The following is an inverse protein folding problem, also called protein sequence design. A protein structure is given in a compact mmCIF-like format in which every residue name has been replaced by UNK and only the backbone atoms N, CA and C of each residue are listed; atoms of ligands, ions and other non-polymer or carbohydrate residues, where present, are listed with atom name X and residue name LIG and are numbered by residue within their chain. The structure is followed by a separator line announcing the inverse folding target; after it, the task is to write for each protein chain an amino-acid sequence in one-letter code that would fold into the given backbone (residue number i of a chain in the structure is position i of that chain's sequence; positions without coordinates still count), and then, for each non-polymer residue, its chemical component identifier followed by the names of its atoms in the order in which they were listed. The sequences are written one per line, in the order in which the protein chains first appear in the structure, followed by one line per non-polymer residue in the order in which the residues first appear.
data_IF_199453808815
#
_entry.id   IF_199453808815
#
_cell.length_a   1.000
_cell.length_b   1.000
_cell.length_c   1.000
_cell.angle_alpha   90.00
_cell.angle_beta   90.00
_cell.angle_gamma   90.00
#
_symmetry.space_group_name_H-M   'P 1'
#
loop_
_entity.id
_entity.type
_entity.pdbx_description
1 polymer ?
#
# COMPACT_ATOMS: atom_id res chain seq x y z
N UNK A 1 15.61 12.48 -13.86
CA UNK A 1 14.20 12.88 -13.13
C UNK A 1 14.49 14.36 -12.65
N UNK A 2 13.17 15.12 -12.80
CA UNK A 2 13.44 16.30 -12.43
C UNK A 2 13.00 16.42 -11.05
N UNK A 3 13.80 16.85 -9.97
CA UNK A 3 13.18 17.29 -8.69
C UNK A 3 12.21 18.20 -8.41
N UNK A 4 11.76 19.35 -9.41
CA UNK A 4 11.04 20.29 -9.30
C UNK A 4 9.62 20.10 -8.95
N UNK A 5 9.20 20.75 -8.03
CA UNK A 5 8.32 20.33 -7.20
C UNK A 5 7.08 20.98 -8.05
N UNK A 6 7.46 21.69 -8.88
CA UNK A 6 6.50 22.51 -9.85
C UNK A 6 5.81 21.94 -10.83
N UNK A 7 6.68 20.79 -10.88
CA UNK A 7 6.22 19.81 -12.73
C UNK A 7 5.59 18.84 -11.82
N UNK A 8 5.44 18.52 -10.71
CA UNK A 8 4.41 17.93 -9.76
C UNK A 8 3.15 18.16 -9.96
N UNK A 9 1.90 17.36 -10.70
CA UNK A 9 0.34 18.26 -10.75
C UNK A 9 0.06 17.96 -9.43
N UNK A 10 0.14 18.68 -8.44
CA UNK A 10 -1.14 18.53 -6.93
C UNK A 10 -2.25 18.61 -7.09
N UNK A 11 -2.93 19.63 -7.55
CA UNK A 11 -4.42 19.61 -7.48
C UNK A 11 -4.94 18.13 -8.29
N UNK A 12 -4.61 17.38 -9.19
CA UNK A 12 -4.88 16.29 -9.72
C UNK A 12 -4.60 15.23 -8.69
N UNK A 13 -3.68 15.25 -7.89
CA UNK A 13 -3.86 13.98 -6.72
C UNK A 13 -3.78 14.65 -5.47
N UNK A 14 -5.40 15.67 -5.53
CA UNK A 14 -5.80 16.35 -4.48
C UNK A 14 -5.16 16.76 -3.36
N UNK A 15 -3.57 17.44 -3.70
CA UNK A 15 -2.36 17.96 -2.88
C UNK A 15 -2.50 19.13 -3.02
N UNK A 16 -2.64 20.34 -1.99
CA UNK A 16 -2.14 21.08 -1.59
C UNK A 16 -0.19 21.39 -2.11
N UNK A 17 0.30 22.62 -2.66
CA UNK A 17 1.68 22.83 -3.14
C UNK A 17 2.48 22.56 -2.06
N UNK A 18 1.74 23.18 -0.71
CA UNK A 18 2.54 22.80 0.84
C UNK A 18 2.99 21.17 0.97
N UNK A 19 1.70 20.77 0.94
CA UNK A 19 1.77 19.33 0.84
C UNK A 19 2.94 18.73 -0.12
N UNK A 20 2.73 18.97 -1.24
CA UNK A 20 3.45 18.56 -2.60
C UNK A 20 5.23 18.83 -2.03
N UNK A 21 4.95 20.23 -1.76
CA UNK A 21 6.55 20.72 -1.30
C UNK A 21 7.31 19.79 0.14
N UNK A 22 6.36 19.09 0.32
CA UNK A 22 6.89 18.62 1.84
C UNK A 22 6.59 17.10 1.76
N UNK A 23 6.39 16.57 0.22
CA UNK A 23 6.48 14.94 0.23
C UNK A 23 8.01 14.81 -0.34
N UNK A 24 8.04 13.80 0.32
CA UNK A 24 9.70 13.08 -0.05
C UNK A 24 9.33 12.73 -1.90
N UNK A 25 10.84 13.29 -2.34
CA UNK A 25 10.57 13.12 -4.15
C UNK A 25 9.96 11.93 -5.00
N UNK A 26 10.11 10.44 -3.82
CA UNK A 26 10.09 9.36 -4.37
C UNK A 26 8.66 8.94 -4.21
N UNK A 27 8.02 9.76 -3.12
CA UNK A 27 6.51 9.35 -2.97
C UNK A 27 6.05 10.41 -4.10
N UNK A 28 6.00 11.62 -4.48
CA UNK A 28 5.25 12.02 -5.96
C UNK A 28 5.87 11.04 -7.41
N UNK A 29 6.37 10.77 -7.17
CA UNK A 29 6.83 10.32 -8.44
C UNK A 29 6.00 8.59 -8.27
N UNK A 30 6.29 7.93 -7.19
CA UNK A 30 5.37 7.33 -7.30
C UNK A 30 3.44 7.03 -7.16
N UNK A 31 3.58 8.17 -7.04
CA UNK A 31 1.88 8.70 -7.10
C UNK A 31 1.59 9.13 -9.04
N UNK A 32 2.60 9.37 -9.58
CA UNK A 32 2.72 9.70 -11.27
C UNK A 32 2.85 8.69 -11.88
N UNK A 33 4.10 7.79 -11.36
CA UNK A 33 4.06 6.32 -11.64
C UNK A 33 2.83 5.06 -11.81
N UNK A 34 2.25 5.46 -10.82
CA UNK A 34 0.96 4.94 -10.38
C UNK A 34 -0.42 5.41 -11.52
N UNK A 35 -0.09 6.65 -11.77
CA UNK A 35 -1.41 6.78 -12.51
C UNK A 35 -1.02 6.65 -13.96
N UNK A 36 0.27 6.71 -15.02
CA UNK A 36 0.68 6.04 -15.47
C UNK A 36 0.61 4.61 -16.19
N UNK A 37 0.71 3.94 -15.07
CA UNK A 37 0.62 2.29 -14.89
C UNK A 37 -1.22 2.31 -14.93
N UNK A 38 -1.78 2.70 -14.62
CA UNK A 38 -3.15 2.32 -14.83
C UNK A 38 -3.94 3.26 -15.54
N UNK A 39 -3.49 4.20 -16.62
CA UNK A 39 -3.99 5.06 -17.68
C UNK A 39 -3.80 4.48 -18.86
N UNK A 40 -2.61 3.26 -19.23
CA UNK A 40 -1.96 2.96 -19.96
C UNK A 40 -2.09 1.45 -19.88
N UNK A 41 -0.70 0.96 -19.86
CA UNK A 41 -0.62 -0.78 -19.33
C UNK A 41 0.97 -0.48 -18.60
N UNK A 42 0.71 -1.35 -17.55
CA UNK A 42 2.08 -1.64 -17.42
C UNK A 42 2.77 -3.20 -15.99
N UNK A 43 3.81 -3.31 -16.10
CA UNK A 43 4.12 -4.38 -15.18
C UNK A 43 4.32 -3.79 -13.87
N UNK A 44 3.51 -3.57 -12.72
CA UNK A 44 3.38 -3.42 -11.50
C UNK A 44 4.67 -5.15 -11.19
N UNK A 45 5.42 -4.51 -10.21
CA UNK A 45 6.69 -5.47 -9.67
C UNK A 45 6.84 -5.11 -8.27
N UNK A 46 7.21 -6.52 -7.56
CA UNK A 46 7.67 -6.14 -6.33
C UNK A 46 8.46 -6.74 -5.80
N UNK A 47 10.35 -7.15 -5.50
CA UNK A 47 10.93 -7.70 -4.39
C UNK A 47 11.49 -7.52 -3.35
N UNK A 48 11.25 -8.39 -2.31
CA UNK A 48 12.01 -8.36 -0.89
C UNK A 48 13.10 -9.66 -1.11
N UNK A 49 14.08 -9.43 -0.70
CA UNK A 49 15.37 -10.15 -0.73
C UNK A 49 16.10 -10.49 0.74
N UNK A 50 16.37 -10.93 1.23
CA UNK A 50 17.06 -11.06 2.55
C UNK A 50 18.51 -11.20 2.63
N UNK A 51 19.43 -10.40 2.11
CA UNK A 51 20.40 -10.79 1.58
C UNK A 51 21.60 -10.78 2.44
N UNK A 52 21.31 -9.30 3.38
CA UNK A 52 22.41 -9.77 4.47
C UNK A 52 21.98 -9.52 5.93
N UNK A 53 22.32 -10.00 7.25
CA UNK A 53 21.76 -9.94 8.29
C UNK A 53 21.89 -8.75 9.34
N UNK A 54 22.49 -7.69 8.48
CA UNK A 54 22.72 -7.12 9.61
C UNK A 54 20.95 -6.10 9.51
N UNK A 55 20.25 -5.98 8.95
CA UNK A 55 19.01 -5.72 9.07
C UNK A 55 17.93 -6.59 10.04
N UNK A 56 18.66 -7.87 10.51
CA UNK A 56 17.73 -8.95 11.42
C UNK A 56 17.88 -8.35 13.00
N UNK A 57 19.49 -8.18 13.26
CA UNK A 57 20.13 -7.38 14.22
C UNK A 57 19.56 -6.07 14.40
N UNK A 58 18.89 -5.14 13.48
CA UNK A 58 18.47 -3.42 13.43
C UNK A 58 17.45 -4.02 14.81
N UNK A 59 16.29 -4.93 13.78
CA UNK A 59 14.76 -4.95 14.01
C UNK A 59 14.91 -5.91 15.31
N UNK A 60 15.35 -7.24 15.55
CA UNK A 60 15.54 -7.69 16.68
C UNK A 60 15.64 -7.60 18.23
N UNK A 61 16.73 -6.15 17.67
CA UNK A 61 17.58 -5.27 18.88
C UNK A 61 16.24 -4.28 19.40
N UNK A 62 15.63 -3.56 18.40
CA UNK A 62 14.26 -3.11 18.56
C UNK A 62 13.27 -3.44 18.68
N UNK A 63 13.12 -5.08 19.16
CA UNK A 63 12.22 -5.57 19.49
C UNK A 63 11.05 -5.74 18.59
N UNK A 64 11.35 -5.82 17.49
CA UNK A 64 10.43 -5.76 16.05
C UNK A 64 9.83 -7.57 15.22
N UNK A 65 11.04 -8.25 16.14
CA UNK A 65 11.10 -9.67 15.42
C UNK A 65 10.43 -10.45 16.73
N UNK A 66 9.89 -11.41 15.83
CA UNK A 66 9.11 -12.78 17.02
C UNK A 66 10.85 -13.61 16.94
N UNK A 67 10.32 -14.14 18.15
CA UNK A 67 11.45 -15.46 18.58
C UNK A 67 11.42 -15.85 17.99
N UNK A 68 10.35 -16.78 17.63
CA UNK A 68 9.88 -18.27 17.02
C UNK A 68 9.81 -17.97 15.66
N UNK A 69 10.35 -16.67 15.03
CA UNK A 69 10.23 -16.75 13.38
C UNK A 69 8.62 -16.93 12.85
N UNK A 70 7.67 -16.62 13.53
CA UNK A 70 6.26 -16.42 13.28
C UNK A 70 5.53 -14.92 12.89
N UNK A 71 4.72 -15.23 11.90
CA UNK A 71 3.58 -13.93 11.98
C UNK A 71 2.27 -14.69 12.91
N UNK A 72 1.85 -14.64 14.09
CA UNK A 72 0.96 -14.78 14.76
C UNK A 72 -0.29 -14.08 14.33
N UNK A 73 -0.79 -13.45 13.36
CA UNK A 73 -1.68 -12.23 12.92
C UNK A 73 -2.87 -12.97 13.68
N UNK A 74 -3.68 -11.92 14.50
CA UNK A 74 -5.00 -11.83 15.47
C UNK A 74 -5.02 -13.09 16.26
N UNK A 75 -3.75 -13.22 17.12
CA UNK A 75 -3.43 -14.34 17.74
C UNK A 75 -3.22 -13.74 19.37
N UNK A 76 -3.36 -14.75 20.33
CA UNK A 76 -2.99 -14.35 21.49
C UNK A 76 -1.26 -14.27 21.54
N UNK A 77 -0.58 -15.22 21.32
CA UNK A 77 0.86 -15.34 20.82
C UNK A 77 1.15 -14.30 20.43
N UNK A 78 0.60 -13.29 19.79
CA UNK A 78 1.46 -12.02 18.86
C UNK A 78 2.84 -11.09 20.24
N UNK A 79 4.00 -11.56 18.92
CA UNK A 79 5.08 -11.67 19.77
C UNK A 79 6.22 -10.62 18.94
N UNK A 80 5.95 -10.04 17.63
CA UNK A 80 6.60 -9.86 17.08
C UNK A 80 6.04 -10.32 15.42
N UNK A 81 7.41 -9.76 14.66
CA UNK A 81 6.75 -9.97 13.12
C UNK A 81 7.93 -11.46 12.45
N UNK A 82 7.87 -11.86 11.89
CA UNK A 82 8.66 -12.89 10.80
C UNK A 82 9.06 -12.67 10.04
N UNK A 83 10.30 -12.24 9.13
CA UNK A 83 11.01 -11.99 8.13
C UNK A 83 10.36 -12.89 6.99
N UNK A 84 10.16 -12.49 5.49
CA UNK A 84 9.73 -13.34 4.22
C UNK A 84 10.41 -12.70 2.98
N UNK A 85 11.23 -13.85 2.85
CA UNK A 85 11.03 -13.27 1.04
C UNK A 85 10.07 -13.43 -0.22
N UNK A 86 9.67 -12.50 -1.20
CA UNK A 86 9.10 -13.31 -2.11
C UNK A 86 9.74 -11.66 -3.66
N UNK A 87 8.86 -12.42 -4.50
CA UNK A 87 8.58 -11.40 -5.68
C UNK A 87 7.42 -12.23 -6.45
N UNK A 88 7.30 -10.41 -6.99
CA UNK A 88 6.05 -10.58 -7.82
C UNK A 88 5.54 -9.50 -8.78
N UNK A 89 4.73 -10.09 -10.00
CA UNK A 89 5.11 -9.20 -10.92
C UNK A 89 3.12 -9.44 -11.37
N UNK A 90 2.43 -8.47 -11.92
CA UNK A 90 1.35 -8.03 -12.24
C UNK A 90 1.27 -7.31 -13.32
N UNK A 91 0.32 -7.73 -14.14
CA UNK A 91 -0.03 -7.04 -15.60
C UNK A 91 -1.36 -6.36 -15.37
N UNK A 92 -1.11 -4.78 -15.03
CA UNK A 92 -1.98 -3.78 -15.10
C UNK A 92 -2.75 -3.09 -16.84
N UNK A 93 -3.76 -3.12 -16.55
CA UNK A 93 -4.57 -2.26 -17.91
C UNK A 93 -5.55 -1.88 -17.75
N UNK A 94 -6.03 -0.69 -18.37
CA UNK A 94 -7.79 -0.24 -18.36
C UNK A 94 -8.22 -1.54 -18.54
N UNK A 95 -9.67 -1.53 -17.89
CA UNK A 95 -10.36 -2.79 -17.57
C UNK A 95 -10.94 -2.60 -19.08
N UNK A 96 -11.60 -1.75 -19.90
CA UNK A 96 -12.37 -1.93 -21.18
C UNK A 96 -11.22 -2.00 -22.27
N UNK A 97 -9.76 -1.65 -22.32
CA UNK A 97 -8.51 -1.99 -23.24
C UNK A 97 -8.65 -3.83 -23.08
N UNK A 98 -8.24 -3.91 -21.89
CA UNK A 98 -8.35 -5.69 -21.06
C UNK A 98 -9.83 -6.09 -21.78
N UNK A 99 -10.89 -5.96 -22.52
CA UNK A 99 -11.94 -6.52 -22.93
C UNK A 99 -12.27 -6.34 -24.02
N UNK A 100 -11.82 -5.44 -24.93
CA UNK A 100 -11.90 -5.21 -26.21
C UNK A 100 -10.72 -6.22 -26.77
N UNK A 101 -9.69 -6.43 -25.97
CA UNK A 101 -7.93 -6.93 -26.63
C UNK A 101 -8.90 -8.69 -26.50
N UNK A 102 -9.84 -9.24 -25.59
CA UNK A 102 -9.92 -10.31 -25.00
C UNK A 102 -9.39 -10.67 -24.00
N UNK A 103 -8.86 -10.34 -23.29
CA UNK A 103 -7.19 -10.28 -22.05
C UNK A 103 -7.97 -11.34 -21.23
N UNK A 104 -7.55 -12.17 -20.39
CA UNK A 104 -7.78 -12.94 -19.17
C UNK A 104 -7.72 -12.16 -18.12
N UNK A 105 -9.16 -11.59 -17.61
CA UNK A 105 -8.92 -10.97 -16.13
C UNK A 105 -9.02 -11.28 -15.05
N UNK A 106 -7.72 -11.32 -14.56
CA UNK A 106 -7.97 -11.90 -13.05
C UNK A 106 -8.69 -11.93 -11.62
N UNK A 107 -9.13 -10.16 -12.32
CA UNK A 107 -9.94 -9.15 -11.34
C UNK A 107 -9.49 -7.83 -11.57
N UNK A 108 -10.70 -7.14 -10.77
CA UNK A 108 -10.40 -5.62 -11.03
C UNK A 108 -10.01 -4.65 -9.95
N UNK A 109 -8.86 -3.43 -10.09
CA UNK A 109 -8.80 -2.52 -9.21
C UNK A 109 -10.38 -1.55 -9.17
N UNK A 110 -10.68 -1.54 -8.07
CA UNK A 110 -11.78 -0.74 -7.88
C UNK A 110 -11.63 0.78 -7.56
N UNK A 111 -10.25 0.81 -6.17
CA UNK A 111 -10.13 1.98 -5.86
C UNK A 111 -8.56 1.92 -5.14
N UNK A 112 -7.77 2.73 -4.74
CA UNK A 112 -6.65 2.50 -4.02
C UNK A 112 -6.21 3.71 -3.50
N UNK A 113 -5.69 4.05 -2.36
CA UNK A 113 -5.18 5.35 -1.63
C UNK A 113 -4.31 4.93 -0.81
N UNK A 114 -4.33 6.09 -0.29
CA UNK A 114 -3.22 6.69 0.38
C UNK A 114 -2.95 7.90 2.00
N UNK A 115 -2.90 7.97 2.93
CA UNK A 115 -2.66 8.75 3.76
C UNK A 115 -1.72 8.67 4.93
N UNK A 116 -1.47 9.36 5.68
CA UNK A 116 -0.50 9.41 6.72
C UNK A 116 -1.05 9.61 8.13
N UNK A 117 -0.38 8.45 9.02
CA UNK A 117 -1.09 8.38 10.52
C UNK A 117 -0.70 9.73 11.73
N UNK A 118 -0.19 10.70 10.57
CA UNK A 118 -0.64 12.02 11.20
C UNK A 118 0.58 12.21 12.89
N UNK A 119 -0.26 12.52 13.93
CA UNK A 119 0.43 12.85 15.23
C UNK A 119 0.34 11.53 15.93
N UNK A 120 1.03 10.59 16.03
CA UNK A 120 1.10 9.88 17.42
C UNK A 120 1.83 9.81 18.43
N UNK A 121 1.67 8.91 19.34
CA UNK A 121 2.98 9.48 20.68
C UNK A 121 4.30 8.77 20.28
N UNK A 122 4.49 8.04 19.38
CA UNK A 122 5.40 7.38 18.95
C UNK A 122 5.81 7.08 17.15
N UNK A 123 6.75 7.85 16.65
CA UNK A 123 6.76 7.62 15.33
C UNK A 123 5.94 6.58 14.85
N UNK A 124 6.69 5.48 15.02
CA UNK A 124 6.00 3.82 14.26
C UNK A 124 5.18 3.74 15.50
N UNK A 125 4.49 4.14 15.55
CA UNK A 125 2.45 3.62 15.88
C UNK A 125 2.27 3.92 15.40
N UNK A 126 1.09 3.04 14.92
CA UNK A 126 -0.14 3.01 14.03
C UNK A 126 -1.08 4.06 14.50
N UNK A 127 -2.01 4.67 13.27
CA UNK A 127 -3.42 5.44 13.73
C UNK A 127 -3.88 4.70 13.18
N UNK A 128 -5.27 3.99 14.22
CA UNK A 128 -6.56 3.61 13.81
C UNK A 128 -7.74 4.44 13.25
N UNK A 129 -7.31 5.40 13.91
CA UNK A 129 -8.75 6.74 13.00
C UNK A 129 -8.00 6.72 11.82
N UNK A 130 -6.78 6.43 11.57
CA UNK A 130 -6.04 6.87 10.17
C UNK A 130 -6.68 6.23 9.01
N UNK A 131 -6.26 5.18 9.33
CA UNK A 131 -6.71 3.51 8.94
C UNK A 131 -8.23 3.53 8.53
N UNK A 132 -8.84 3.83 9.34
CA UNK A 132 -10.74 3.56 9.20
C UNK A 132 -11.23 4.82 8.10
N UNK A 133 -10.25 5.55 8.77
CA UNK A 133 -10.50 7.33 7.53
C UNK A 133 -9.87 7.03 6.30
N UNK A 134 -9.13 6.10 6.01
CA UNK A 134 -8.56 5.76 4.53
C UNK A 134 -9.50 4.76 3.62
N UNK A 135 -9.66 3.36 4.75
CA UNK A 135 -10.67 2.48 4.42
C UNK A 135 -12.21 3.62 3.74
N UNK A 136 -12.35 4.15 4.79
CA UNK A 136 -14.03 4.59 4.34
C UNK A 136 -13.73 5.47 3.02
N UNK A 137 -12.57 6.11 2.73
CA UNK A 137 -12.24 6.79 1.35
C UNK A 137 -12.29 6.45 0.47
N UNK A 138 -11.36 5.03 0.60
CA UNK A 138 -11.47 3.91 -0.82
C UNK A 138 -12.79 3.29 -1.00
N UNK A 139 -13.68 3.26 -0.15
CA UNK A 139 -14.79 2.97 -0.13
C UNK A 139 -15.59 3.28 -1.06
N UNK A 140 -15.90 4.93 -0.61
CA UNK A 140 -16.65 5.94 -0.84
C UNK A 140 -16.32 5.86 -2.64
N UNK A 141 -14.98 6.32 -2.99
CA UNK A 141 -14.52 6.56 -4.50
C UNK A 141 -14.65 5.25 -5.03
N UNK A 142 -14.62 4.03 -4.95
CA UNK A 142 -14.99 3.06 -5.63
C UNK A 142 -16.63 2.88 -5.53
N UNK A 143 -17.75 3.79 -4.68
CA UNK A 143 -18.97 3.45 -5.03
C UNK A 143 -19.06 2.28 -4.43
N UNK A 144 -18.55 1.36 -3.15
CA UNK A 144 -18.98 0.29 -2.95
C UNK A 144 -19.49 0.53 -2.01
N UNK A 145 -20.45 -0.91 -1.29
CA UNK A 145 -21.05 -0.53 0.27
C UNK A 145 -20.18 -1.67 1.11
N UNK A 146 -19.31 -1.50 1.94
CA UNK A 146 -18.59 -2.33 2.75
C UNK A 146 -19.63 -3.79 3.46
N UNK A 147 -20.36 -3.49 3.67
CA UNK A 147 -21.36 -4.74 3.51
C UNK A 147 -21.35 -5.70 2.77
N UNK A 148 -20.78 -5.38 1.33
CA UNK A 148 -20.57 -6.46 0.06
C UNK A 148 -19.56 -7.27 0.27
N UNK A 149 -18.37 -6.67 1.58
CA UNK A 149 -17.38 -7.24 1.52
C UNK A 149 -17.10 -8.86 1.93
N UNK A 150 -16.39 -9.32 1.10
CA UNK A 150 -16.58 -10.93 1.55
C UNK A 150 -15.12 -11.04 2.12
N UNK A 151 -14.03 -11.12 1.74
CA UNK A 151 -12.85 -11.02 2.19
C UNK A 151 -12.12 -9.59 2.17
N UNK A 152 -11.45 -9.66 3.30
CA UNK A 152 -10.25 -8.26 3.64
C UNK A 152 -8.69 -8.96 3.89
N UNK A 153 -7.56 -8.93 3.00
CA UNK A 153 -6.34 -9.11 3.08
C UNK A 153 -6.05 -8.30 4.09
N UNK A 154 -5.54 -8.31 5.17
CA UNK A 154 -5.20 -7.57 6.52
C UNK A 154 -3.26 -7.51 6.38
N UNK A 155 -3.17 -6.60 7.03
CA UNK A 155 -1.14 -6.33 7.10
C UNK A 155 -0.95 -7.24 8.53
N UNK A 156 -1.69 -7.64 8.97
CA UNK A 156 -1.77 -8.98 10.12
C UNK A 156 -0.90 -8.43 11.19
N UNK A 157 -0.26 -7.62 11.54
CA UNK A 157 0.06 -6.92 13.03
C UNK A 157 -0.64 -6.40 13.75
N UNK A 158 -1.28 -7.41 14.29
CA UNK A 158 -2.55 -6.81 15.42
C UNK A 158 -3.36 -5.39 14.61
N UNK A 159 -3.31 -5.02 13.82
CA UNK A 159 -3.83 -3.37 13.38
C UNK A 159 -3.95 -3.64 11.83
N UNK A 160 -5.22 -3.46 11.10
CA UNK A 160 -5.78 -3.27 9.80
C UNK A 160 -5.15 -2.55 8.64
N UNK A 161 -4.52 -3.15 7.60
CA UNK A 161 -3.99 -2.59 6.24
C UNK A 161 -4.16 -2.86 5.47
N UNK A 162 -4.90 -2.30 4.31
CA UNK A 162 -4.96 -2.50 2.98
C UNK A 162 -6.41 -3.21 2.00
N UNK A 163 -6.89 -3.03 1.83
CA UNK A 163 -8.33 -4.02 1.11
C UNK A 163 -7.79 -4.02 -0.18
N UNK A 164 -7.09 -4.99 -0.69
CA UNK A 164 -7.44 -6.08 -2.10
C UNK A 164 -8.81 -6.59 -2.07
N UNK A 165 -10.25 -6.23 -3.10
CA UNK A 165 -10.93 -6.37 -3.53
C UNK A 165 -10.88 -6.84 -4.61
N UNK A 166 -11.12 -8.69 -4.38
CA UNK A 166 -11.24 -9.22 -5.95
C UNK A 166 -13.00 -9.79 -5.53
N UNK A 167 -13.55 -8.97 -6.71
CA UNK A 167 -14.99 -9.46 -7.67
C UNK A 167 -14.48 -10.11 -8.65
#
# INVERSE_FOLDING_TARGET
MNDDVAAFDAPFFSLTAKEASAMDPMQRWTLETTYHAIENEAVATGANLLLDPSIFQVLANQGFLSPDGVCYSFDERVNGYARGEGVIAVVLKPVQAAIENGDMIRGVIRSIGSNQDGHTPILTQPSSQSQEDLIRHVYTQAGLSMSETRYVEAHGKSYIGTLLMMN
#
